data_IF_684766270434
#
_entry.id   IF_684766270434
#
_cell.length_a   1.000
_cell.length_b   1.000
_cell.length_c   1.000
_cell.angle_alpha   90.00
_cell.angle_beta   90.00
_cell.angle_gamma   90.00
#
_symmetry.space_group_name_H-M   'P 1'
#
loop_
_entity.id
_entity.type
_entity.pdbx_description
1 polymer ?
#
# COMPACT_ATOMS: atom_id res chain seq x y z
N UNK A 1 16.27 6.72 21.85
CA UNK A 1 17.39 6.64 19.91
C UNK A 1 16.71 5.10 20.01
N UNK A 2 16.32 4.90 18.40
CA UNK A 2 16.03 3.70 18.27
C UNK A 2 16.85 2.40 18.36
N UNK A 3 16.23 1.23 18.15
CA UNK A 3 16.62 0.45 18.55
C UNK A 3 17.64 -0.52 17.24
N UNK A 4 18.36 -1.51 17.20
CA UNK A 4 18.55 -2.41 16.46
C UNK A 4 17.89 -2.19 15.32
N UNK A 5 17.17 -2.99 15.80
CA UNK A 5 15.71 -3.65 14.64
C UNK A 5 15.00 -2.28 14.20
N UNK A 6 14.58 -1.20 15.04
CA UNK A 6 13.92 -0.01 14.36
C UNK A 6 15.52 0.82 13.31
N UNK A 7 16.67 0.70 13.43
CA UNK A 7 17.71 0.91 12.54
C UNK A 7 17.29 -0.08 11.28
N UNK A 8 17.25 -1.44 11.20
CA UNK A 8 17.12 -1.87 9.61
C UNK A 8 16.19 -1.87 9.46
N UNK A 9 14.58 -1.46 9.93
CA UNK A 9 13.70 -0.68 9.53
C UNK A 9 13.48 0.19 8.77
N UNK A 10 13.82 1.09 9.36
CA UNK A 10 14.45 2.81 9.11
C UNK A 10 15.42 2.96 7.69
N UNK A 11 16.51 1.56 7.65
CA UNK A 11 17.28 1.49 6.56
C UNK A 11 16.09 1.44 5.07
N UNK A 12 15.37 -0.02 5.32
CA UNK A 12 14.65 -0.84 4.39
C UNK A 12 13.50 0.36 4.04
N UNK A 13 13.07 1.47 4.92
CA UNK A 13 12.29 2.75 4.17
C UNK A 13 13.05 3.58 3.53
N UNK A 14 14.33 3.89 3.94
CA UNK A 14 14.42 4.60 3.04
C UNK A 14 15.49 4.17 1.54
N UNK A 15 15.32 2.85 1.24
CA UNK A 15 15.42 1.90 0.20
C UNK A 15 14.32 2.29 -0.69
N UNK A 16 13.65 1.66 0.25
CA UNK A 16 11.90 1.99 -0.48
C UNK A 16 11.76 3.03 -1.12
N UNK A 17 11.77 4.34 -0.23
CA UNK A 17 11.05 5.46 -0.74
C UNK A 17 12.23 6.08 -1.71
N UNK A 18 13.62 5.62 -1.31
CA UNK A 18 14.44 6.00 -2.78
C UNK A 18 14.44 5.77 -4.07
N UNK A 19 14.02 4.17 -4.14
CA UNK A 19 13.93 3.12 -5.02
C UNK A 19 12.95 3.11 -6.10
N UNK A 20 11.82 2.91 -5.03
CA UNK A 20 10.33 2.59 -5.26
C UNK A 20 9.15 3.92 -5.24
N UNK A 21 9.12 4.30 -4.16
CA UNK A 21 8.16 5.27 -3.94
C UNK A 21 8.22 6.44 -4.42
N UNK A 22 9.71 7.00 -4.60
CA UNK A 22 9.59 8.23 -5.13
C UNK A 22 9.39 8.64 -7.02
N UNK A 23 9.26 7.20 -7.34
CA UNK A 23 8.84 6.94 -8.59
C UNK A 23 7.65 6.76 -8.49
N UNK A 24 6.74 5.92 -7.75
CA UNK A 24 5.20 5.44 -7.31
C UNK A 24 4.22 7.12 -7.56
N UNK A 25 5.01 8.12 -6.58
CA UNK A 25 3.97 8.63 -5.89
C UNK A 25 4.68 10.14 -7.09
N UNK A 26 5.22 10.93 -6.99
CA UNK A 26 5.97 11.89 -7.41
C UNK A 26 5.28 12.50 -9.18
N UNK A 27 4.61 13.71 -8.90
CA UNK A 27 4.14 13.97 -9.89
C UNK A 27 2.63 13.32 -10.68
N UNK A 28 2.51 11.83 -9.76
CA UNK A 28 0.94 11.41 -9.88
C UNK A 28 0.13 12.59 -10.13
N UNK A 29 -0.80 12.09 -11.47
CA UNK A 29 -2.02 12.69 -12.17
C UNK A 29 -2.81 12.25 -11.65
N UNK A 30 -4.13 12.34 -11.47
CA UNK A 30 -5.38 12.38 -11.75
C UNK A 30 -5.89 11.23 -12.78
N UNK A 31 -5.41 12.10 -13.97
CA UNK A 31 -5.22 11.16 -15.29
C UNK A 31 -4.61 9.97 -15.56
N UNK A 32 -3.79 9.49 -14.67
CA UNK A 32 -2.53 8.38 -14.55
C UNK A 32 -3.18 7.51 -13.38
N UNK A 33 -3.82 8.06 -12.57
CA UNK A 33 -4.54 7.24 -11.22
C UNK A 33 -6.06 6.41 -11.57
N UNK A 34 -6.43 7.44 -12.69
CA UNK A 34 -8.14 7.01 -13.18
C UNK A 34 -7.34 5.96 -14.13
N UNK A 35 -6.66 5.51 -14.66
CA UNK A 35 -6.27 4.62 -15.95
C UNK A 35 -6.10 3.87 -16.21
N UNK A 36 -7.34 2.76 -16.68
CA UNK A 36 -7.43 1.13 -16.79
C UNK A 36 -6.36 0.75 -17.58
N UNK A 37 -5.64 -0.16 -17.45
CA UNK A 37 -4.25 -0.05 -18.21
C UNK A 37 -4.65 -1.30 -19.21
N UNK A 38 -5.49 -2.05 -19.07
CA UNK A 38 -6.11 -3.22 -20.05
C UNK A 38 -7.43 -3.56 -19.53
N UNK A 39 -8.09 -3.39 -20.96
CA UNK A 39 -9.93 -3.57 -20.51
C UNK A 39 -10.01 -4.95 -19.60
N UNK A 40 -10.38 -4.74 -18.34
CA UNK A 40 -10.66 -5.63 -17.23
C UNK A 40 -9.79 -6.17 -16.37
N UNK A 41 -9.06 -4.89 -15.90
CA UNK A 41 -7.95 -4.60 -15.16
C UNK A 41 -8.94 -4.11 -13.88
N UNK A 42 -8.92 -4.73 -12.57
CA UNK A 42 -9.14 -4.16 -11.41
C UNK A 42 -8.83 -2.72 -10.86
N UNK A 43 -9.73 -1.79 -10.80
CA UNK A 43 -9.74 -0.70 -10.41
C UNK A 43 -10.41 -0.18 -9.73
N UNK A 44 -10.37 1.45 -9.02
CA UNK A 44 -11.52 2.18 -8.05
C UNK A 44 -12.78 2.81 -9.15
N UNK A 45 -14.22 2.33 -9.01
CA UNK A 45 -14.69 3.02 -9.89
C UNK A 45 -16.34 3.57 -9.10
N UNK A 46 -17.32 4.29 -9.52
CA UNK A 46 -18.27 4.57 -8.87
C UNK A 46 -18.98 2.98 -8.92
N UNK A 47 -20.05 2.87 -7.76
CA UNK A 47 -19.82 1.61 -7.68
C UNK A 47 -20.98 0.98 -8.52
N UNK A 48 -22.23 1.70 -9.13
CA UNK A 48 -23.00 1.67 -10.26
C UNK A 48 -22.10 1.35 -11.94
N UNK A 49 -20.81 1.30 -11.43
CA UNK A 49 -19.99 1.23 -12.81
C UNK A 49 -19.43 -0.34 -12.80
N UNK A 50 -19.20 -0.74 -10.83
CA UNK A 50 -18.51 -2.33 -10.55
C UNK A 50 -19.14 -3.24 -11.47
N UNK A 51 -18.40 -3.80 -11.55
CA UNK A 51 -17.90 -5.66 -12.37
C UNK A 51 -18.01 -6.31 -11.79
N UNK A 52 -17.16 -6.26 -10.99
CA UNK A 52 -16.74 -7.65 -10.19
C UNK A 52 -18.06 -8.29 -8.75
N UNK A 53 -17.84 -9.31 -8.45
CA UNK A 53 -19.02 -10.01 -7.73
C UNK A 53 -18.92 -9.39 -6.19
N UNK A 54 -17.54 -9.43 -6.12
CA UNK A 54 -16.98 -9.23 -4.39
C UNK A 54 -16.20 -8.05 -3.86
N UNK A 55 -16.95 -7.26 -4.84
CA UNK A 55 -16.16 -5.12 -4.27
C UNK A 55 -16.04 -5.48 -3.05
N UNK A 56 -15.12 -4.25 -2.63
CA UNK A 56 -14.60 -3.27 -1.35
C UNK A 56 -15.87 -1.99 -1.57
N UNK A 57 -16.63 -1.69 -1.07
CA UNK A 57 -17.72 -0.46 -0.79
C UNK A 57 -17.31 0.75 -0.05
N UNK A 58 -16.91 2.08 -0.13
CA UNK A 58 -16.76 2.93 0.78
C UNK A 58 -17.77 4.15 0.16
N UNK A 59 -18.38 4.99 0.22
CA UNK A 59 -18.89 6.27 0.01
C UNK A 59 -18.94 6.35 -1.26
N UNK A 60 -20.19 5.47 -2.21
CA UNK A 60 -20.42 5.01 -3.36
C UNK A 60 -19.54 5.09 -4.41
N UNK A 61 -18.63 4.75 -3.72
CA UNK A 61 -16.95 3.91 -4.81
C UNK A 61 -16.89 2.31 -4.77
N UNK A 62 -16.78 1.97 -5.84
CA UNK A 62 -16.01 0.40 -5.08
C UNK A 62 -15.07 0.39 -5.89
N UNK A 63 -14.33 -0.71 -4.66
CA UNK A 63 -13.10 -1.53 -5.65
C UNK A 63 -12.79 -2.53 -5.77
N UNK A 64 -13.01 -2.89 -7.12
CA UNK A 64 -13.26 -4.08 -7.94
C UNK A 64 -12.26 -4.92 -7.21
N UNK A 65 -13.09 -6.29 -7.42
CA UNK A 65 -12.84 -7.10 -6.04
C UNK A 65 -13.36 -8.72 -6.49
N UNK A 66 -12.58 -9.45 -7.08
CA UNK A 66 -13.58 -10.92 -6.99
C UNK A 66 -12.50 -12.31 -5.93
N UNK A 67 -13.14 -12.72 -4.72
CA UNK A 67 -12.75 -13.45 -4.36
C UNK A 67 -12.51 -15.17 -4.82
N UNK A 68 -13.06 -15.24 -5.36
CA UNK A 68 -12.81 -16.72 -6.09
C UNK A 68 -12.01 -16.35 -7.06
N UNK A 69 -11.98 -15.44 -7.95
CA UNK A 69 -11.12 -14.97 -9.10
C UNK A 69 -9.38 -14.84 -8.51
N UNK A 70 -9.75 -14.16 -7.43
CA UNK A 70 -8.16 -13.81 -6.27
C UNK A 70 -7.81 -14.88 -6.03
N UNK A 71 -8.30 -16.17 -5.47
CA UNK A 71 -7.87 -17.16 -5.13
C UNK A 71 -7.17 -18.34 -6.16
N UNK A 72 -7.19 -17.93 -7.33
CA UNK A 72 -6.99 -18.68 -8.44
C UNK A 72 -6.53 -18.67 -9.26
N UNK A 73 -6.27 -16.65 -9.83
CA UNK A 73 -5.27 -15.78 -10.21
C UNK A 73 -5.75 -14.28 -10.87
N UNK A 74 -4.50 -13.95 -9.83
CA UNK A 74 -4.67 -12.53 -9.52
C UNK A 74 -4.73 -11.73 -10.79
N UNK A 75 -5.87 -10.79 -11.08
CA UNK A 75 -5.95 -9.94 -12.52
C UNK A 75 -4.83 -8.66 -12.25
N UNK A 76 -4.93 -8.22 -13.28
CA UNK A 76 -4.16 -6.81 -13.31
C UNK A 76 -4.59 -5.70 -12.84
N UNK A 77 -4.12 -5.29 -12.08
CA UNK A 77 -4.54 -3.98 -11.06
C UNK A 77 -3.90 -2.46 -11.43
N UNK A 78 -5.08 -1.33 -11.49
CA UNK A 78 -4.58 0.15 -12.00
C UNK A 78 -4.22 0.61 -10.75
N UNK A 79 -3.30 1.73 -11.20
CA UNK A 79 -2.81 2.41 -9.84
C UNK A 79 -3.99 2.82 -8.60
N UNK A 80 -5.24 3.07 -9.22
CA UNK A 80 -6.29 3.38 -8.23
C UNK A 80 -6.35 2.52 -7.49
N UNK A 81 -6.69 1.31 -7.45
CA UNK A 81 -6.39 -0.06 -7.14
C UNK A 81 -5.73 -0.48 -6.42
N UNK A 82 -4.02 -0.51 -6.23
CA UNK A 82 -3.08 -0.49 -6.00
C UNK A 82 -2.63 0.30 -5.15
N UNK A 83 -2.51 1.99 -5.11
CA UNK A 83 -3.23 3.10 -4.01
C UNK A 83 -4.29 2.58 -2.55
N UNK A 84 -5.14 2.07 -3.37
CA UNK A 84 -6.67 1.87 -2.16
C UNK A 84 -5.94 0.73 -1.50
N UNK A 85 -5.11 -0.21 -1.88
CA UNK A 85 -4.30 -1.63 -1.26
C UNK A 85 -3.15 -1.30 -0.47
N UNK A 86 -2.08 -0.53 -0.90
CA UNK A 86 -0.77 0.12 0.04
C UNK A 86 -1.20 1.48 0.52
N UNK A 87 -1.91 2.43 -0.05
CA UNK A 87 -1.96 3.68 0.40
C UNK A 87 -2.01 4.36 1.67
N UNK A 88 -2.80 3.99 2.42
CA UNK A 88 -2.39 4.23 4.39
C UNK A 88 -2.43 2.78 5.01
N UNK A 89 -1.31 1.95 4.19
CA UNK A 89 -0.95 1.12 5.39
C UNK A 89 0.24 1.56 6.25
N UNK A 90 0.96 2.35 5.38
CA UNK A 90 1.96 2.90 6.81
C UNK A 90 1.63 3.66 8.11
N UNK A 91 0.74 4.21 7.73
CA UNK A 91 -0.12 5.49 8.65
C UNK A 91 -0.75 4.21 9.41
N UNK A 92 -1.47 3.58 9.48
CA UNK A 92 -2.22 2.16 10.33
C UNK A 92 -1.09 1.57 10.76
N UNK A 93 0.13 1.35 9.88
CA UNK A 93 1.17 0.71 11.03
C UNK A 93 1.12 1.13 11.89
N UNK A 94 1.84 2.46 11.77
CA UNK A 94 1.88 3.40 13.07
C UNK A 94 1.20 3.48 14.41
N UNK A 95 0.26 3.13 13.97
CA UNK A 95 -1.51 2.99 15.02
C UNK A 95 -1.10 1.53 16.06
N UNK A 96 -0.08 0.63 15.54
CA UNK A 96 0.15 -0.81 16.09
C UNK A 96 -0.02 -0.59 17.66
N UNK A 97 -0.41 -1.26 18.69
CA UNK A 97 -0.09 -1.28 19.76
C UNK A 97 1.47 -1.74 20.30
N UNK A 98 2.54 -1.79 19.50
CA UNK A 98 4.07 -2.09 19.89
C UNK A 98 4.53 -1.28 19.38
N UNK A 99 4.18 -0.46 18.67
CA UNK A 99 4.81 0.80 18.29
C UNK A 99 3.84 1.95 18.54
N UNK A 100 3.07 1.93 19.96
CA UNK A 100 2.53 3.04 20.92
C UNK A 100 1.28 3.24 20.27
N UNK A 101 0.60 2.88 19.43
CA UNK A 101 -1.11 2.95 18.92
C UNK A 101 -1.99 2.37 19.85
N UNK A 102 -2.98 1.89 19.36
CA UNK A 102 -4.46 1.17 20.04
C UNK A 102 -4.74 0.17 19.57
N UNK A 103 -4.26 -0.19 18.03
CA UNK A 103 -4.73 -1.34 17.43
C UNK A 103 -3.33 -2.80 17.65
N UNK A 104 -4.36 -3.98 17.59
CA UNK A 104 -3.81 -5.17 17.58
C UNK A 104 -3.25 -5.59 16.45
N UNK A 105 -2.17 -6.24 16.04
CA UNK A 105 -2.12 -6.70 14.83
C UNK A 105 -2.63 -7.83 14.73
N UNK A 106 -2.82 -8.45 15.14
CA UNK A 106 -3.97 -9.95 15.02
C UNK A 106 -4.74 -9.44 14.57
N UNK A 107 -5.56 -8.26 14.75
CA UNK A 107 -6.61 -7.36 13.68
C UNK A 107 -7.04 -7.78 12.32
N UNK A 108 -5.81 -7.32 12.23
CA UNK A 108 -5.13 -7.16 10.09
C UNK A 108 -5.68 -5.73 10.35
N UNK A 109 -5.30 -4.69 11.68
CA UNK A 109 -5.80 -3.37 11.34
C UNK A 109 -4.89 -2.59 9.71
N UNK A 110 -3.49 -3.22 9.35
CA UNK A 110 -2.99 -2.79 8.37
C UNK A 110 -3.91 -3.14 7.07
N UNK A 111 -4.79 -4.49 6.72
CA UNK A 111 -4.69 -4.88 5.60
C UNK A 111 -6.39 -4.36 5.29
N UNK A 112 -6.36 -3.70 3.84
CA UNK A 112 -7.43 -3.37 3.32
C UNK A 112 -8.31 -4.74 2.49
N UNK A 113 -8.10 -5.58 2.82
CA UNK A 113 -9.39 -6.88 2.92
C UNK A 113 -9.72 -7.41 4.36
N UNK A 114 -9.07 -6.71 5.05
CA UNK A 114 -9.83 -6.91 6.58
C UNK A 114 -10.79 -5.53 7.11
N UNK A 115 -9.76 -5.04 7.32
CA UNK A 115 -10.58 -3.19 7.91
C UNK A 115 -10.89 -2.37 6.92
N UNK A 116 -11.59 -1.67 6.97
CA UNK A 116 -12.39 -0.77 5.74
C UNK A 116 -11.41 0.44 5.61
N UNK A 117 -11.25 0.53 4.83
CA UNK A 117 -9.70 1.16 4.52
C UNK A 117 -10.29 2.13 3.00
N UNK A 118 -9.64 3.72 3.16
CA UNK A 118 -9.80 4.72 2.15
C UNK A 118 -9.91 4.56 1.00
N UNK A 119 -11.01 4.72 0.55
CA UNK A 119 -10.76 4.76 -1.07
C UNK A 119 -10.33 6.20 -1.99
N UNK A 120 -9.28 6.18 -2.23
CA UNK A 120 -8.90 7.64 -2.93
C UNK A 120 -9.16 7.65 -4.24
N UNK A 121 -10.18 8.58 -4.57
CA UNK A 121 -10.82 9.03 -5.77
C UNK A 121 -9.59 10.51 -6.64
N UNK A 122 -8.87 11.10 -5.83
CA UNK A 122 -7.84 11.74 -6.57
C UNK A 122 -6.04 11.65 -6.07
N UNK A 123 -5.43 11.53 -6.87
CA UNK A 123 -3.84 11.61 -7.13
C UNK A 123 -3.17 12.27 -5.23
N UNK A 124 -4.02 13.42 -5.06
CA UNK A 124 -3.21 13.91 -4.05
C UNK A 124 -4.01 13.53 -2.46
N UNK A 125 -5.37 12.70 -2.69
CA UNK A 125 -5.84 12.30 -1.81
C UNK A 125 -4.52 10.66 -1.28
N UNK A 126 -4.55 10.07 -2.40
CA UNK A 126 -3.70 8.71 -2.50
C UNK A 126 -2.50 9.05 -1.57
N UNK A 127 -2.02 10.30 -2.78
CA UNK A 127 -0.78 10.71 -2.33
C UNK A 127 -0.34 10.77 -0.87
N UNK A 128 -0.98 11.88 -0.64
CA UNK A 128 -0.80 12.68 0.28
C UNK A 128 -1.79 11.61 1.91
N UNK A 129 -1.94 10.61 1.69
CA UNK A 129 -2.31 9.42 2.65
C UNK A 129 -0.92 9.13 2.61
N UNK A 130 -0.26 8.15 2.02
CA UNK A 130 0.92 7.79 1.69
C UNK A 130 1.86 8.59 2.10
N UNK A 131 2.37 9.44 1.90
CA UNK A 131 3.35 10.53 2.65
C UNK A 131 3.08 10.71 3.82
N UNK A 132 1.94 11.03 4.60
CA UNK A 132 1.36 11.23 5.81
C UNK A 132 1.59 10.11 6.49
N UNK A 133 1.50 8.87 5.81
CA UNK A 133 1.29 7.66 6.87
C UNK A 133 2.69 7.23 7.15
N UNK A 134 3.61 7.63 5.81
CA UNK A 134 5.22 7.00 5.92
C UNK A 134 5.63 7.73 7.02
N UNK A 135 5.40 9.44 6.91
CA UNK A 135 6.10 10.09 8.12
C UNK A 135 5.62 9.05 9.34
N UNK A 136 4.60 8.83 9.42
CA UNK A 136 4.03 8.85 10.77
C UNK A 136 4.78 7.53 11.31
N UNK A 137 4.77 6.69 9.75
CA UNK A 137 5.78 5.17 10.40
C UNK A 137 6.85 5.63 10.98
N UNK A 138 8.14 6.66 10.26
CA UNK A 138 9.39 6.70 10.09
C UNK A 138 9.54 7.43 11.84
N UNK A 139 8.38 8.16 12.26
CA UNK A 139 8.67 8.70 13.44
C UNK A 139 8.66 7.76 14.62
N UNK A 140 7.30 7.07 14.51
CA UNK A 140 7.29 5.95 15.42
C UNK A 140 8.23 4.82 15.22
N UNK A 141 8.91 4.59 14.51
CA UNK A 141 9.93 3.54 14.56
C UNK A 141 11.55 4.36 15.13
N UNK A 142 11.28 5.46 14.73
CA UNK A 142 12.53 5.79 15.64
C UNK A 142 12.37 6.21 17.14
N UNK A 143 11.29 6.14 17.42
CA UNK A 143 10.73 6.49 18.91
C UNK A 143 10.73 4.79 19.46
N UNK A 144 10.88 3.86 18.86
CA UNK A 144 10.49 1.97 19.39
C UNK A 144 11.97 1.72 19.91
N UNK A 145 11.83 1.35 20.74
CA UNK A 145 12.73 0.00 21.56
C UNK A 145 12.61 -1.36 20.76
N UNK A 146 13.74 -1.88 20.81
CA UNK A 146 14.20 -3.30 20.89
C UNK A 146 12.90 -4.45 20.95
N UNK A 147 12.93 -3.93 22.30
CA UNK A 147 11.56 -4.70 23.19
C UNK A 147 10.71 -4.80 22.73
N UNK A 148 10.14 -3.42 22.03
CA UNK A 148 8.77 -3.30 21.93
C UNK A 148 8.56 -4.11 20.16
N UNK A 149 9.51 -3.58 19.31
CA UNK A 149 9.80 -4.42 18.06
C UNK A 149 9.91 -6.19 18.07
N UNK A 150 10.23 -6.75 19.19
CA UNK A 150 10.40 -8.08 19.67
C UNK A 150 9.27 -8.30 20.63
N UNK A 151 8.08 -7.91 20.33
CA UNK A 151 7.36 -8.12 21.28
C UNK A 151 6.22 -9.46 20.61
N UNK A 152 5.82 -10.05 21.44
CA UNK A 152 5.10 -11.59 20.68
C UNK A 152 3.89 -11.27 19.96
N UNK A 153 3.85 -11.25 18.83
CA UNK A 153 2.62 -10.66 18.20
C UNK A 153 2.20 -12.12 17.09
N UNK A 154 0.49 -11.87 16.41
CA UNK A 154 0.59 -12.57 15.23
C UNK A 154 0.50 -11.42 13.85
N UNK A 155 0.66 -12.65 13.24
CA UNK A 155 0.34 -12.08 11.35
C UNK A 155 -1.15 -12.20 11.64
N UNK A 156 -2.00 -11.37 10.55
CA UNK A 156 -3.36 -11.73 10.07
C UNK A 156 -3.75 -13.24 9.18
N UNK A 157 -4.55 -13.66 9.38
CA UNK A 157 -4.87 -14.47 7.66
C UNK A 157 -6.22 -14.29 7.52
N UNK A 158 -6.61 -14.67 6.34
CA UNK A 158 -8.14 -14.35 5.94
C UNK A 158 -9.26 -15.36 6.32
N UNK A 159 -8.58 -16.02 6.92
CA UNK A 159 -9.91 -16.85 7.76
C UNK A 159 -9.75 -17.46 9.58
N UNK A 160 -8.89 -16.65 10.24
CA UNK A 160 -8.23 -16.42 11.33
C UNK A 160 -6.87 -16.07 11.39
N UNK A 161 -6.62 -16.13 13.22
CA UNK A 161 -5.19 -15.49 13.53
C UNK A 161 -4.28 -16.36 12.38
N UNK A 162 -3.39 -15.68 12.39
CA UNK A 162 -2.06 -16.37 11.27
C UNK A 162 -1.17 -16.78 12.04
N UNK A 163 0.27 -16.45 11.51
CA UNK A 163 1.59 -17.48 12.17
C UNK A 163 1.85 -16.31 13.55
N UNK A 164 2.75 -17.04 14.59
CA UNK A 164 3.24 -16.02 15.16
C UNK A 164 4.59 -15.76 14.96
N UNK A 165 4.18 -13.86 15.31
CA UNK A 165 5.65 -13.49 14.47
C UNK A 165 5.84 -12.14 15.60
N UNK A 166 6.47 -11.08 15.47
CA UNK A 166 6.99 -9.92 16.12
C UNK A 166 6.90 -8.59 15.48
N UNK A 167 6.53 -7.90 16.45
CA UNK A 167 6.40 -6.22 15.93
C UNK A 167 7.09 -6.18 14.59
N UNK A 168 8.41 -6.22 14.89
CA UNK A 168 9.41 -6.44 13.68
C UNK A 168 9.04 -6.92 12.33
N UNK A 169 8.36 -7.98 12.80
CA UNK A 169 8.26 -9.16 11.20
C UNK A 169 7.05 -8.51 10.48
N UNK A 170 6.16 -8.20 11.21
CA UNK A 170 4.77 -7.26 10.94
C UNK A 170 5.42 -5.76 10.06
N UNK A 171 6.38 -5.31 10.44
CA UNK A 171 6.91 -3.70 9.88
C UNK A 171 7.35 -4.40 8.84
N UNK A 172 8.48 -5.09 8.84
CA UNK A 172 8.66 -5.80 7.63
C UNK A 172 8.39 -6.26 6.50
N UNK A 173 7.17 -6.82 6.64
CA UNK A 173 6.08 -7.31 5.55
C UNK A 173 5.20 -6.27 5.53
N UNK A 174 5.22 -5.11 5.78
CA UNK A 174 3.94 -4.13 5.33
C UNK A 174 5.03 -3.05 4.59
N UNK A 175 6.24 -3.38 4.89
CA UNK A 175 7.08 -2.70 4.14
C UNK A 175 7.72 -3.14 2.65
N UNK A 176 7.46 -4.62 2.78
CA UNK A 176 7.93 -5.34 1.60
C UNK A 176 6.92 -5.12 0.21
N UNK A 177 5.18 -5.54 1.62
CA UNK A 177 3.92 -5.28 0.51
C UNK A 177 3.96 -3.61 -0.13
N UNK A 178 4.86 -2.63 0.53
CA UNK A 178 4.78 -1.12 -0.01
C UNK A 178 5.77 -1.53 -1.06
N UNK A 179 6.64 -1.70 -1.09
CA UNK A 179 7.99 -2.09 -1.85
C UNK A 179 7.11 -2.66 -3.37
N UNK A 180 6.79 -3.78 -3.00
CA UNK A 180 6.17 -4.51 -4.08
C UNK A 180 5.37 -3.86 -4.61
N UNK A 181 4.20 -3.53 -4.50
CA UNK A 181 3.02 -2.33 -4.92
C UNK A 181 3.36 -1.26 -5.63
N UNK A 182 4.13 -0.56 -5.36
CA UNK A 182 4.68 0.52 -5.46
C UNK A 182 5.66 0.16 -6.49
N UNK A 183 6.46 -0.59 -7.05
CA UNK A 183 7.27 -1.26 -7.90
C UNK A 183 6.32 -1.23 -9.16
N UNK A 184 4.83 -1.89 -9.21
CA UNK A 184 4.04 -2.33 -9.95
C UNK A 184 3.72 -0.84 -10.97
N UNK A 185 3.27 0.02 -9.30
CA UNK A 185 2.66 1.48 -9.88
C UNK A 185 4.04 2.10 -10.45
N UNK A 186 5.11 1.70 -10.82
CA UNK A 186 6.26 2.34 -11.21
C UNK A 186 6.37 1.80 -12.53
N UNK A 187 5.73 0.96 -13.00
CA UNK A 187 5.99 0.13 -14.47
C UNK A 187 4.70 0.60 -14.93
N UNK A 188 3.28 0.92 -14.00
CA UNK A 188 2.28 1.54 -14.81
C UNK A 188 2.09 2.27 -15.16
N UNK A 189 3.14 3.52 -14.18
CA UNK A 189 3.12 4.99 -14.71
C UNK A 189 4.40 5.60 -16.07
N UNK A 190 4.84 3.82 -16.30
CA UNK A 190 5.42 4.55 -17.46
C UNK A 190 5.07 3.76 -18.67
N UNK A 191 4.20 2.68 -18.85
CA UNK A 191 3.29 2.42 -19.57
C UNK A 191 1.82 3.19 -19.94
N UNK A 192 1.66 3.72 -18.99
CA UNK A 192 0.97 5.24 -19.44
C UNK A 192 1.52 6.59 -20.02
N UNK A 193 2.76 6.70 -19.58
CA UNK A 193 3.81 7.43 -20.71
C UNK A 193 3.83 6.98 -22.19
N UNK A 194 3.55 5.65 -22.32
CA UNK A 194 3.79 5.21 -23.54
C UNK A 194 2.76 5.32 -24.32
N UNK A 195 1.54 5.11 -24.00
CA UNK A 195 0.21 5.09 -24.46
C UNK A 195 0.12 6.65 -25.66
N UNK A 196 0.81 7.37 -25.43
CA UNK A 196 0.66 8.62 -26.10
C UNK A 196 1.65 8.86 -27.85
N UNK A 197 2.16 7.84 -27.63
CA UNK A 197 3.36 8.23 -28.64
C UNK A 197 4.22 9.16 -28.26
N UNK A 198 4.55 9.67 -26.62
CA UNK A 198 5.31 10.70 -26.87
C UNK A 198 7.06 10.22 -26.28
N UNK A 199 7.47 10.06 -27.63
CA UNK A 199 9.06 10.12 -27.55
C UNK A 199 9.71 10.26 -26.47
N UNK A 200 10.13 8.77 -25.93
CA UNK A 200 10.90 9.55 -24.13
C UNK A 200 12.35 10.37 -25.18
N UNK A 201 12.73 11.42 -24.93
CA UNK A 201 13.65 12.10 -24.97
C UNK A 201 14.89 11.91 -23.93
N UNK A 202 15.73 11.58 -24.79
CA UNK A 202 16.78 10.77 -24.16
C UNK A 202 17.51 12.50 -25.02
N UNK A 203 17.53 13.56 -24.28
CA UNK A 203 18.61 14.86 -24.48
C UNK A 203 19.94 14.00 -23.63
N UNK A 204 21.16 14.51 -24.34
CA UNK A 204 22.32 14.02 -23.74
C UNK A 204 22.76 15.08 -23.04
N UNK A 205 23.21 14.82 -21.92
CA UNK A 205 23.57 15.62 -21.13
C UNK A 205 24.97 16.58 -21.89
#
# INVERSE_FOLDING_TARGET
MAGKRAEGLLEMMFFIEMFTLNRAWNGLSDEELRWEPMPGSWTVRPVEQCRTPTPFLVGGWAVDFDAGLAAATEPLTSIAWLFWHVGSMPGRAAELDFLGGSHSAASGWPSPYIETHPIFTTAAEAVGTMRAGWRALDAALRSATDEQLEQPTRFWGYGGPGPMGTGARIVASTLNEISHHGTQIGVLRDLFRLRGDAPIDYQPE
#
